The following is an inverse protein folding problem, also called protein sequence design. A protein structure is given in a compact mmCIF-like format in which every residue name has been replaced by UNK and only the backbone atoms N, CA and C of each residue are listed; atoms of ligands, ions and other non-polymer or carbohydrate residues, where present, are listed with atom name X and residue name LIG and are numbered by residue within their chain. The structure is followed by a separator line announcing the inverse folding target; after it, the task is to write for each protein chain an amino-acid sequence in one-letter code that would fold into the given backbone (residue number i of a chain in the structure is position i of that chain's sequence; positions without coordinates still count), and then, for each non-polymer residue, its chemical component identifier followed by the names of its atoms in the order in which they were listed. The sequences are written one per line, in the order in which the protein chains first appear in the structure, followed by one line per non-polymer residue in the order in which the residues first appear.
data_IF_358205102374
#
_entry.id   IF_358205102374
#
_cell.length_a   1.000
_cell.length_b   1.000
_cell.length_c   1.000
_cell.angle_alpha   90.00
_cell.angle_beta   90.00
_cell.angle_gamma   90.00
#
_symmetry.space_group_name_H-M   'P 1'
#
loop_
_entity.id
_entity.type
_entity.pdbx_description
1 polymer ?
#
# COMPACT_ATOMS: atom_id res chain seq x y z
N UNK A 1 20.59 2.68 6.02
CA UNK A 1 20.19 2.78 4.25
C UNK A 1 18.96 2.26 3.77
N UNK A 2 18.15 1.06 4.33
CA UNK A 2 17.16 0.60 4.23
C UNK A 2 16.20 1.79 4.37
N UNK A 3 15.61 2.45 5.51
CA UNK A 3 15.34 3.25 6.00
C UNK A 3 14.89 4.86 5.05
N UNK A 4 16.20 5.34 4.58
CA UNK A 4 16.15 6.76 3.68
C UNK A 4 15.46 5.74 2.27
N UNK A 5 16.06 4.63 1.63
CA UNK A 5 15.39 4.22 0.25
C UNK A 5 14.24 3.86 0.58
N UNK A 6 13.23 3.31 1.69
CA UNK A 6 11.84 3.18 2.29
C UNK A 6 11.12 4.73 2.05
N UNK A 7 11.98 5.53 2.77
CA UNK A 7 11.06 6.99 3.01
C UNK A 7 11.37 7.62 1.41
N UNK A 8 11.91 7.56 0.46
CA UNK A 8 12.03 8.11 -0.85
C UNK A 8 10.61 7.22 -1.44
N UNK A 9 10.48 6.42 -1.51
CA UNK A 9 9.49 5.42 -2.29
C UNK A 9 7.87 6.05 -1.55
N UNK A 10 8.11 6.40 -0.19
CA UNK A 10 6.45 6.78 0.30
C UNK A 10 6.87 8.32 0.37
N UNK A 11 7.85 9.39 -0.35
CA UNK A 11 7.43 10.25 -0.42
C UNK A 11 6.83 10.34 -1.80
N UNK A 12 7.00 9.29 -2.93
CA UNK A 12 7.05 9.11 -3.56
C UNK A 12 5.00 9.05 -4.23
N UNK A 13 4.96 8.19 -3.08
CA UNK A 13 3.39 8.11 -3.09
C UNK A 13 2.49 9.20 -2.54
N UNK A 14 3.02 9.88 -1.61
CA UNK A 14 2.51 10.69 -1.54
C UNK A 14 2.31 12.17 -2.08
N UNK A 15 3.05 12.33 -2.95
CA UNK A 15 3.14 13.19 -4.84
C UNK A 15 2.06 12.31 -5.59
N UNK A 16 1.75 11.25 -5.78
CA UNK A 16 1.31 10.59 -6.58
C UNK A 16 -0.57 10.85 -5.98
N UNK A 17 -0.55 10.82 -4.79
CA UNK A 17 -2.08 10.90 -4.15
C UNK A 17 -2.17 12.28 -3.90
N UNK A 18 -1.49 13.01 -4.27
CA UNK A 18 -2.36 14.56 -3.98
C UNK A 18 -2.44 14.73 -5.66
N UNK A 19 -1.45 14.26 -6.74
CA UNK A 19 -2.35 14.60 -8.15
C UNK A 19 -3.61 13.73 -8.38
N UNK A 20 -3.93 12.86 -7.91
CA UNK A 20 -5.32 12.14 -7.81
C UNK A 20 -6.19 12.52 -7.13
N UNK A 21 -5.99 12.68 -6.22
CA UNK A 21 -7.07 13.79 -4.93
C UNK A 21 -7.05 12.08 -4.40
N UNK A 22 -6.08 11.11 -4.29
CA UNK A 22 -6.60 9.35 -4.04
C UNK A 22 -6.82 10.06 -1.86
N UNK A 23 -7.52 8.90 -1.58
CA UNK A 23 -7.23 8.45 0.26
C UNK A 23 -5.98 7.64 0.01
N UNK A 24 -4.43 7.47 0.88
CA UNK A 24 -4.18 6.66 0.94
C UNK A 24 -3.53 6.53 2.44
N UNK A 25 -3.58 4.67 2.96
CA UNK A 25 -3.53 4.75 4.60
C UNK A 25 -2.14 3.62 4.42
N UNK A 26 -1.46 3.64 5.73
CA UNK A 26 -0.09 2.96 5.94
C UNK A 26 -1.50 1.49 6.63
N UNK A 27 -1.53 0.40 5.98
CA UNK A 27 -2.21 -0.71 7.47
C UNK A 27 -1.73 -1.94 7.73
N UNK A 28 -2.08 -2.94 8.25
CA UNK A 28 -2.20 -4.36 8.49
C UNK A 28 -0.67 -4.62 9.21
N UNK A 29 -0.51 -5.45 8.58
CA UNK A 29 1.18 -6.21 8.85
C UNK A 29 2.36 -5.48 9.33
N UNK A 30 2.31 -3.71 8.25
CA UNK A 30 2.90 -2.28 8.07
C UNK A 30 3.28 -2.10 9.08
N UNK A 31 1.98 -1.79 10.20
CA UNK A 31 2.18 -0.94 10.85
C UNK A 31 2.37 -2.04 12.00
N UNK A 32 1.47 -2.92 12.39
CA UNK A 32 2.24 -4.45 13.71
C UNK A 32 3.53 -4.42 13.51
N UNK A 33 4.73 -4.65 12.34
CA UNK A 33 5.72 -4.75 12.19
C UNK A 33 6.78 -3.36 12.61
N UNK A 34 6.16 -2.58 12.44
CA UNK A 34 6.99 -0.75 12.75
C UNK A 34 6.46 -1.32 14.02
N UNK A 35 5.66 -1.32 14.61
CA UNK A 35 5.64 -0.83 16.19
C UNK A 35 6.04 -1.64 17.07
N UNK A 36 6.34 -3.12 16.71
CA UNK A 36 6.94 -4.40 16.83
C UNK A 36 8.67 -4.26 17.01
N UNK A 37 9.21 -2.76 16.59
CA UNK A 37 10.76 -2.88 15.21
C UNK A 37 10.92 -3.83 14.67
N UNK A 38 10.37 -4.25 14.08
CA UNK A 38 10.39 -5.56 12.95
C UNK A 38 11.45 -5.23 11.46
N UNK A 39 11.56 -6.34 11.41
CA UNK A 39 11.77 -5.80 10.04
C UNK A 39 10.89 -5.62 8.48
N UNK A 40 10.07 -4.50 7.79
CA UNK A 40 9.87 -4.42 6.95
C UNK A 40 9.61 -4.64 5.61
N UNK A 41 9.59 -5.71 5.09
CA UNK A 41 9.72 -5.75 3.50
C UNK A 41 8.41 -5.92 3.27
N UNK A 42 7.27 -6.30 3.21
CA UNK A 42 5.99 -6.30 2.61
C UNK A 42 5.20 -4.50 3.00
N UNK A 43 4.69 -3.79 2.31
CA UNK A 43 4.10 -2.80 2.85
C UNK A 43 2.89 -2.49 2.00
N UNK A 44 1.47 -2.51 3.28
CA UNK A 44 0.06 -3.24 2.75
C UNK A 44 -0.55 -0.90 2.88
N UNK A 45 -0.83 -0.51 1.67
CA UNK A 45 -1.66 0.07 1.61
C UNK A 45 -3.09 0.29 1.24
N UNK A 46 -4.04 0.60 2.25
CA UNK A 46 -5.18 0.79 1.33
C UNK A 46 -5.58 1.78 0.94
N UNK A 47 -6.17 2.14 0.05
CA UNK A 47 -6.90 3.78 -0.80
C UNK A 47 -7.97 3.82 -1.88
N UNK A 48 -8.47 4.60 -2.03
CA UNK A 48 -9.59 4.98 -2.98
C UNK A 48 -8.68 4.83 -4.37
N UNK A 49 -9.31 3.91 -5.31
CA UNK A 49 -8.92 3.77 -6.36
C UNK A 49 -7.26 3.15 -6.78
N UNK A 50 -7.06 2.07 -6.21
CA UNK A 50 -5.87 1.28 -5.77
C UNK A 50 -5.23 1.12 -7.23
N UNK A 51 -5.97 0.79 -8.60
CA UNK A 51 -5.41 0.27 -9.87
C UNK A 51 -4.60 1.20 -10.37
N UNK A 52 -5.50 2.78 -10.60
CA UNK A 52 -5.07 4.04 -10.49
C UNK A 52 -3.68 4.00 -9.92
N UNK A 53 -3.61 4.45 -8.51
CA UNK A 53 -1.93 4.46 -7.54
C UNK A 53 -0.94 3.63 -8.18
N UNK A 54 -1.44 2.23 -8.18
CA UNK A 54 -0.30 1.04 -8.25
C UNK A 54 0.41 1.30 -9.49
N UNK A 55 -0.68 1.59 -10.55
CA UNK A 55 -0.14 1.74 -11.59
C UNK A 55 0.33 2.67 -12.48
N UNK A 56 0.71 4.22 -11.61
CA UNK A 56 0.99 5.33 -11.70
C UNK A 56 2.20 5.07 -10.94
N UNK A 57 2.35 4.38 -9.66
CA UNK A 57 3.42 4.76 -8.88
C UNK A 57 4.59 3.59 -9.74
N UNK A 58 4.07 2.21 -9.80
CA UNK A 58 4.88 1.25 -11.25
C UNK A 58 5.77 2.32 -12.09
N UNK A 59 5.10 2.82 -12.39
CA UNK A 59 5.29 3.41 -14.25
C UNK A 59 6.52 4.42 -13.41
N UNK A 60 6.19 5.56 -12.76
CA UNK A 60 6.89 6.41 -12.21
C UNK A 60 8.18 6.03 -11.46
N UNK A 61 8.51 4.41 -11.05
CA UNK A 61 9.26 3.87 -10.42
C UNK A 61 10.00 2.86 -10.94
N UNK A 62 9.54 2.87 -12.22
CA UNK A 62 9.87 1.85 -13.42
C UNK A 62 9.93 0.16 -12.61
N UNK A 63 9.11 0.27 -11.73
CA UNK A 63 8.79 -1.44 -11.05
C UNK A 63 8.01 -2.14 -11.63
N UNK A 64 7.78 -3.40 -11.42
CA UNK A 64 6.83 -4.24 -12.35
C UNK A 64 5.71 -4.08 -11.48
N UNK A 65 4.22 -4.69 -11.94
CA UNK A 65 3.06 -4.30 -11.63
C UNK A 65 2.65 -5.55 -11.58
N UNK A 66 2.14 -6.43 -10.30
CA UNK A 66 1.50 -7.52 -10.44
C UNK A 66 0.22 -7.84 -9.43
N UNK A 67 -1.12 -7.85 -10.18
CA UNK A 67 -2.37 -7.93 -9.82
C UNK A 67 -2.51 -9.15 -8.64
N UNK A 68 -2.55 -9.14 -7.52
CA UNK A 68 -3.05 -9.94 -6.33
C UNK A 68 -4.40 -10.43 -6.38
N UNK A 69 -5.31 -9.70 -6.24
CA UNK A 69 -6.82 -9.73 -6.23
C UNK A 69 -7.24 -9.02 -7.68
N UNK A 70 -8.29 -9.44 -8.17
CA UNK A 70 -9.15 -8.54 -9.55
C UNK A 70 -10.12 -8.51 -9.02
N UNK A 71 -11.07 -9.05 -8.05
CA UNK A 71 -12.40 -8.99 -7.21
C UNK A 71 -12.86 -7.57 -7.90
N UNK A 72 -14.10 -6.79 -8.45
CA UNK A 72 -14.33 -5.82 -8.67
C UNK A 72 -14.69 -5.31 -7.32
N UNK A 73 -13.91 -3.82 -6.60
CA UNK A 73 -14.36 -3.06 -5.71
C UNK A 73 -13.27 -4.28 -4.60
N UNK A 74 -12.38 -4.69 -4.91
CA UNK A 74 -11.21 -5.49 -4.28
C UNK A 74 -10.59 -5.79 -4.33
N UNK A 75 -9.82 -4.87 -5.39
CA UNK A 75 -8.63 -5.06 -6.14
C UNK A 75 -7.41 -4.68 -5.47
N UNK A 76 -6.22 -5.54 -5.06
CA UNK A 76 -4.77 -5.13 -5.08
C UNK A 76 -3.90 -5.71 -6.15
N UNK A 77 -2.99 -4.80 -5.72
CA UNK A 77 -1.94 -5.14 -6.71
C UNK A 77 -0.57 -4.28 -6.02
N UNK A 78 0.20 -5.42 -6.48
CA UNK A 78 1.64 -5.29 -6.00
C UNK A 78 2.59 -4.87 -6.65
N UNK A 79 3.42 -4.20 -6.16
CA UNK A 79 4.56 -2.91 -7.03
C UNK A 79 6.01 -3.65 -6.12
N UNK A 80 6.84 -4.02 -7.42
CA UNK A 80 7.88 -4.39 -7.03
C UNK A 80 8.86 -3.36 -6.40
N UNK A 81 9.53 -3.24 -5.65
CA UNK A 81 10.34 -2.05 -5.39
C UNK A 81 11.74 -2.01 -5.75
N UNK A 82 12.07 -3.87 -5.15
CA UNK A 82 13.27 -4.53 -5.28
C UNK A 82 13.50 -5.74 -4.96
N UNK A 83 14.03 -6.94 -5.13
CA UNK A 83 13.88 -7.89 -4.73
C UNK A 83 13.39 -8.50 -3.25
N UNK A 84 13.27 -7.32 -2.80
CA UNK A 84 12.69 -8.21 -0.96
C UNK A 84 11.40 -6.89 -0.16
N UNK A 85 11.56 -6.15 -1.21
CA UNK A 85 11.04 -4.58 -0.84
C UNK A 85 9.39 -4.51 -1.60
N UNK A 86 8.34 -5.04 -1.55
CA UNK A 86 6.81 -5.21 -2.13
C UNK A 86 5.98 -4.08 -1.05
N UNK A 87 5.35 -3.46 -2.13
CA UNK A 87 4.05 -2.46 -1.87
C UNK A 87 2.73 -2.91 -2.43
N UNK A 88 2.30 -3.08 -1.73
CA UNK A 88 0.62 -3.83 -2.01
C UNK A 88 0.03 -2.30 -1.83
N UNK A 89 -1.34 -2.41 -2.82
CA UNK A 89 -2.38 -1.60 -3.46
C UNK A 89 -3.48 -2.23 -3.11
N UNK A 90 -4.36 -1.81 -2.23
CA UNK A 90 -5.39 -2.27 -1.84
C UNK A 90 -6.85 -1.76 -2.05
N UNK A 91 -7.83 -2.02 -2.66
CA UNK A 91 -8.77 -0.91 -2.80
C UNK A 91 -9.61 -0.84 -1.31
N UNK A 92 -9.85 0.23 -0.79
CA UNK A 92 -10.63 0.33 0.27
C UNK A 92 -11.81 -0.28 0.46
N UNK A 93 -12.16 -1.26 1.38
CA UNK A 93 -13.07 -2.06 1.74
C UNK A 93 -14.25 -0.82 2.20
N UNK A 94 -15.60 0.07 1.80
CA UNK A 94 -15.99 0.38 2.33
C UNK A 94 -15.97 1.85 2.16
N UNK A 95 -16.71 3.01 2.67
CA UNK A 95 -16.03 4.44 2.38
C UNK A 95 -15.48 4.86 2.82
N UNK A 96 -14.80 4.56 4.41
CA UNK A 96 -13.91 4.88 5.30
C UNK A 96 -12.75 3.74 5.78
N UNK A 97 -12.08 4.24 6.19
CA UNK A 97 -10.53 3.80 6.68
C UNK A 97 -11.13 3.22 7.73
N UNK A 98 -11.95 3.26 8.71
CA UNK A 98 -12.56 2.72 9.48
C UNK A 98 -13.52 1.43 9.57
N UNK A 99 -14.11 1.65 7.88
CA UNK A 99 -15.02 0.72 7.93
C UNK A 99 -13.74 -0.30 6.85
N UNK A 100 -13.05 -0.05 6.98
CA UNK A 100 -11.84 -0.89 6.10
C UNK A 100 -11.49 -1.66 7.33
N UNK A 101 -10.95 -1.32 8.39
CA UNK A 101 -10.23 -1.96 9.89
C UNK A 101 -10.89 -2.41 10.65
N UNK A 102 -12.44 -2.72 10.29
CA UNK A 102 -13.25 -3.08 11.14
C UNK A 102 -13.51 -4.38 10.51
N UNK A 103 -13.41 -4.50 9.13
CA UNK A 103 -13.46 -5.80 8.65
C UNK A 103 -12.32 -7.23 8.90
N UNK A 104 -11.15 -6.46 9.00
CA UNK A 104 -10.28 -7.24 9.30
C UNK A 104 -9.92 -7.98 10.27
N UNK A 105 -9.06 -9.31 10.34
CA UNK A 105 -9.31 -10.86 11.27
C UNK A 105 -8.68 -10.58 12.99
N UNK A 106 -8.32 -9.58 12.60
CA UNK A 106 -7.29 -9.54 14.02
C UNK A 106 -7.20 -7.81 14.40
N UNK A 107 -7.15 -7.18 15.80
CA UNK A 107 -7.09 -6.20 16.09
C UNK A 107 -5.71 -5.95 16.03
N UNK A 108 -4.45 -6.62 15.94
CA UNK A 108 -2.96 -6.38 15.62
C UNK A 108 -2.79 -5.74 14.51
N UNK A 109 -3.72 -5.96 13.48
CA UNK A 109 -3.82 -5.71 11.84
C UNK A 109 -4.44 -4.30 11.67
N UNK A 110 -5.23 -4.14 12.36
CA UNK A 110 -6.35 -2.96 11.99
C UNK A 110 -6.20 -1.70 13.03
#
# INVERSE_FOLDING_TARGET
MLKKIIEKFLRDILRIKEAHKSEVYVVGGTLRDLVLDRQCSDFDFATIGASILATQYAHNTKSALVPLDTTPGRETFRVVINKNIFFDFSELQGKTIESDLNQRDFSINA
#
